data_IF_636137301225
#
_entry.id   IF_636137301225
#
_cell.length_a   1.000
_cell.length_b   1.000
_cell.length_c   1.000
_cell.angle_alpha   90.00
_cell.angle_beta   90.00
_cell.angle_gamma   90.00
#
_symmetry.space_group_name_H-M   'P 1'
#
loop_
_entity.id
_entity.type
_entity.pdbx_description
1 polymer ?
#
# COMPACT_ATOMS: atom_id res chain seq x y z
N UNK A 1 -43.97 -32.35 -7.47
CA UNK A 1 -43.12 -31.19 -6.87
C UNK A 1 -41.60 -31.32 -6.92
N UNK A 2 -41.59 -30.32 -7.92
CA UNK A 2 -39.63 -31.03 -8.11
C UNK A 2 -38.88 -29.36 -7.30
N UNK A 3 -37.82 -29.65 -6.44
CA UNK A 3 -37.38 -29.06 -5.68
C UNK A 3 -35.69 -28.95 -6.45
N UNK A 4 -35.54 -27.71 -7.19
CA UNK A 4 -34.03 -26.48 -7.22
C UNK A 4 -33.35 -27.20 -6.59
N UNK A 5 -31.57 -27.95 -6.36
CA UNK A 5 -30.64 -27.61 -5.29
C UNK A 5 -30.31 -26.29 -6.48
N UNK A 6 -29.99 -25.18 -5.22
CA UNK A 6 -28.92 -24.35 -5.37
C UNK A 6 -27.76 -24.43 -5.16
N UNK A 7 -26.86 -24.59 -6.59
CA UNK A 7 -25.69 -24.63 -6.64
C UNK A 7 -25.43 -23.45 -6.17
N UNK A 8 -24.31 -23.92 -4.91
CA UNK A 8 -23.31 -22.94 -4.20
C UNK A 8 -21.95 -22.89 -4.85
N UNK A 9 -21.94 -21.63 -5.00
CA UNK A 9 -21.08 -21.36 -6.25
C UNK A 9 -19.74 -20.64 -4.97
N UNK A 10 -18.53 -21.95 -4.77
CA UNK A 10 -17.50 -21.14 -4.37
C UNK A 10 -16.93 -20.05 -5.23
N UNK A 11 -17.21 -18.95 -4.85
CA UNK A 11 -16.23 -18.05 -4.84
C UNK A 11 -14.47 -17.81 -4.61
N UNK A 12 -13.45 -18.55 -5.81
CA UNK A 12 -12.38 -18.07 -5.27
C UNK A 12 -11.66 -17.14 -5.47
N UNK A 13 -11.71 -16.46 -3.88
CA UNK A 13 -10.93 -15.29 -3.54
C UNK A 13 -9.56 -15.53 -4.87
N UNK A 14 -9.06 -14.68 -5.81
CA UNK A 14 -8.22 -14.07 -6.61
C UNK A 14 -7.50 -13.50 -5.13
N UNK A 15 -6.08 -13.76 -4.76
CA UNK A 15 -5.51 -13.28 -4.09
C UNK A 15 -4.75 -12.11 -5.11
N UNK A 16 -5.16 -10.95 -4.91
CA UNK A 16 -4.14 -9.61 -5.66
C UNK A 16 -2.81 -9.65 -5.30
N UNK A 17 -1.76 -10.00 -5.85
CA UNK A 17 -0.36 -10.11 -5.91
C UNK A 17 -0.15 -8.26 -5.75
N UNK A 18 0.04 -8.02 -5.29
CA UNK A 18 0.91 -6.68 -4.91
C UNK A 18 1.70 -6.20 -5.62
N UNK A 19 2.13 -5.97 -6.85
CA UNK A 19 3.31 -6.10 -7.41
C UNK A 19 4.23 -5.14 -6.71
N UNK A 20 5.35 -5.88 -6.29
CA UNK A 20 6.97 -4.99 -5.80
C UNK A 20 7.49 -4.80 -6.69
N UNK A 21 8.31 -3.48 -6.85
CA UNK A 21 9.09 -3.09 -7.92
C UNK A 21 10.77 -2.65 -7.32
N UNK A 22 11.48 -3.29 -7.91
CA UNK A 22 13.00 -3.21 -8.01
C UNK A 22 13.27 -1.73 -8.24
N UNK A 23 13.12 -1.37 -6.54
CA UNK A 23 13.16 0.25 -7.26
C UNK A 23 14.76 0.41 -6.54
N UNK A 24 15.47 1.34 -6.95
CA UNK A 24 16.42 2.37 -6.67
C UNK A 24 16.30 2.88 -5.22
N UNK A 25 17.53 3.02 -3.76
CA UNK A 25 17.42 3.57 -2.89
C UNK A 25 17.02 5.17 -2.58
N UNK A 26 17.36 6.03 -3.69
CA UNK A 26 17.50 7.33 -3.74
C UNK A 26 15.41 6.66 -4.60
N UNK A 27 15.15 6.44 -5.17
CA UNK A 27 13.89 6.34 -5.72
C UNK A 27 12.66 5.86 -4.86
N UNK A 28 13.26 5.04 -3.58
CA UNK A 28 12.12 4.88 -2.98
C UNK A 28 11.91 5.87 -1.80
N UNK A 29 13.39 6.61 -1.62
CA UNK A 29 13.30 7.40 -0.30
C UNK A 29 12.14 8.97 -1.03
N UNK A 30 12.37 9.24 -2.51
CA UNK A 30 12.19 10.39 -3.32
C UNK A 30 10.10 9.37 -3.12
N UNK A 31 9.85 8.26 -3.37
CA UNK A 31 8.75 8.15 -3.56
C UNK A 31 8.06 7.94 -1.80
N UNK A 32 9.20 7.40 -0.93
CA UNK A 32 8.57 7.67 0.40
C UNK A 32 8.12 9.19 0.97
N UNK A 33 8.98 9.89 0.77
CA UNK A 33 8.33 11.46 1.01
C UNK A 33 7.54 11.51 0.12
N UNK A 34 6.93 11.67 -1.05
CA UNK A 34 5.47 11.94 -1.90
C UNK A 34 4.72 11.57 -1.25
N UNK A 35 4.35 10.27 -0.58
CA UNK A 35 3.00 9.79 -0.02
C UNK A 35 2.92 10.72 1.43
N UNK A 36 3.73 10.67 2.24
CA UNK A 36 3.29 11.17 2.89
C UNK A 36 2.82 12.85 2.74
N UNK A 37 3.39 13.70 1.99
CA UNK A 37 2.92 15.14 1.58
C UNK A 37 1.44 15.02 0.81
N UNK A 38 1.09 13.77 0.48
CA UNK A 38 0.35 14.05 -0.68
C UNK A 38 -1.07 13.89 0.57
N UNK A 39 -0.61 13.11 2.06
CA UNK A 39 -2.10 13.26 2.79
C UNK A 39 -3.35 13.73 2.65
N UNK A 40 -2.90 15.29 2.71
CA UNK A 40 -3.41 16.33 3.31
C UNK A 40 -4.60 16.70 2.02
N UNK A 41 -3.78 16.32 0.45
CA UNK A 41 -4.98 16.50 -0.50
C UNK A 41 -5.54 15.22 -0.36
N UNK A 42 -5.51 14.14 -0.23
CA UNK A 42 -6.32 13.52 -0.35
C UNK A 42 -7.41 13.34 0.80
N UNK A 43 -7.12 14.07 2.06
CA UNK A 43 -8.50 14.13 2.95
C UNK A 43 -9.72 15.32 2.31
N UNK A 44 -8.48 16.52 1.54
CA UNK A 44 -10.29 17.40 0.55
C UNK A 44 -10.53 16.25 -0.50
N UNK A 45 -9.56 15.72 -0.75
CA UNK A 45 -10.63 14.73 -1.94
C UNK A 45 -11.58 13.86 -1.37
N UNK A 46 -11.31 13.51 -0.34
CA UNK A 46 -12.55 12.84 0.18
C UNK A 46 -13.75 13.71 0.47
N UNK A 47 -13.39 14.52 1.15
CA UNK A 47 -14.12 15.53 1.29
C UNK A 47 -15.46 16.53 0.02
N UNK A 48 -14.44 16.14 -1.07
CA UNK A 48 -14.85 16.58 -2.48
C UNK A 48 -15.94 14.58 -2.88
N UNK A 49 -15.92 13.86 -2.12
CA UNK A 49 -16.33 12.62 -2.67
C UNK A 49 -15.19 11.86 -3.90
N UNK A 50 -13.97 12.41 -4.52
CA UNK A 50 -13.42 11.87 -5.07
C UNK A 50 -12.74 10.69 -4.51
N UNK A 51 -13.17 9.53 -4.73
CA UNK A 51 -13.16 8.34 -4.36
C UNK A 51 -11.74 7.29 -5.43
N UNK A 52 -11.76 7.78 -6.36
CA UNK A 52 -10.59 7.06 -7.27
C UNK A 52 -9.48 7.61 -7.03
N UNK A 53 -8.99 8.77 -6.65
CA UNK A 53 -7.81 9.48 -6.46
C UNK A 53 -7.44 8.67 -4.87
N UNK A 54 -8.36 8.46 -3.90
CA UNK A 54 -7.75 7.75 -2.56
C UNK A 54 -7.72 6.18 -2.88
N UNK A 55 -8.47 5.80 -3.43
CA UNK A 55 -7.95 4.34 -3.93
C UNK A 55 -6.79 4.11 -4.30
N UNK A 56 -6.26 5.03 -5.66
CA UNK A 56 -5.40 4.88 -6.56
C UNK A 56 -4.31 5.63 -5.42
N UNK A 57 -4.61 6.43 -4.36
CA UNK A 57 -3.00 6.34 -3.65
C UNK A 57 -3.15 5.45 -2.09
N UNK A 58 -4.46 4.51 -1.88
CA UNK A 58 -3.71 3.78 -0.99
C UNK A 58 -3.47 2.71 -1.81
N UNK A 59 -3.68 1.87 -2.80
CA UNK A 59 -2.82 1.26 -3.84
C UNK A 59 -1.18 1.48 -3.97
N UNK A 60 -1.16 3.05 -4.14
CA UNK A 60 0.55 3.48 -3.55
C UNK A 60 1.52 3.37 -2.65
N UNK A 61 0.59 3.24 -1.63
CA UNK A 61 1.11 3.23 -0.63
C UNK A 61 1.75 1.96 0.01
N UNK A 62 0.60 0.78 -0.53
CA UNK A 62 0.64 -0.17 -0.32
C UNK A 62 2.00 -0.72 -0.87
N UNK A 63 2.32 -0.41 -2.52
CA UNK A 63 3.05 -0.87 -3.39
C UNK A 63 4.53 -0.34 -2.26
N UNK A 64 4.65 1.18 -1.88
CA UNK A 64 5.75 1.82 -1.27
C UNK A 64 5.95 0.42 -0.28
N UNK A 65 4.99 0.17 0.82
CA UNK A 65 5.33 -0.60 1.60
C UNK A 65 6.25 -2.41 1.18
N UNK A 66 5.30 -2.99 0.42
CA UNK A 66 6.01 -4.02 -0.50
C UNK A 66 7.30 -3.85 -1.09
N UNK A 67 7.36 -2.80 -1.59
CA UNK A 67 8.84 -2.32 -2.24
C UNK A 67 10.30 -2.09 -0.63
N UNK A 68 9.98 -1.76 0.24
CA UNK A 68 10.51 -1.52 1.19
C UNK A 68 10.80 -2.88 1.67
N UNK A 69 9.85 -3.43 2.15
CA UNK A 69 9.92 -4.97 2.57
C UNK A 69 11.14 -5.87 1.14
N UNK A 70 10.92 -5.89 0.68
CA UNK A 70 12.07 -6.42 -0.70
C UNK A 70 13.30 -5.62 -0.54
N UNK A 71 13.58 -4.66 -0.36
CA UNK A 71 14.53 -4.09 -0.16
C UNK A 71 15.07 -4.02 0.87
N UNK A 72 14.29 -4.05 1.95
CA UNK A 72 15.44 -4.88 3.02
C UNK A 72 15.47 -6.66 3.07
N UNK A 73 14.86 -7.01 2.65
CA UNK A 73 15.90 -8.52 2.35
C UNK A 73 16.72 -8.65 1.48
N UNK A 74 16.80 -7.68 0.52
CA UNK A 74 17.96 -7.94 -0.65
C UNK A 74 19.29 -6.63 -0.01
N UNK A 75 19.22 -6.30 0.73
CA UNK A 75 19.76 -4.71 1.20
C UNK A 75 20.94 -5.71 2.18
N UNK A 76 21.78 -5.88 1.85
CA UNK A 76 23.44 -5.86 2.88
C UNK A 76 23.74 -5.45 4.04
N UNK A 77 23.88 -4.11 3.42
CA UNK A 77 24.26 -3.03 4.15
C UNK A 77 23.32 -2.59 5.45
N UNK A 78 23.90 -2.98 6.63
CA UNK A 78 23.28 -2.46 7.57
C UNK A 78 22.43 -1.41 8.22
N UNK A 79 23.02 -0.61 7.88
CA UNK A 79 23.05 0.72 8.45
C UNK A 79 21.56 1.00 6.88
N UNK A 80 22.04 1.06 5.93
CA UNK A 80 21.01 0.81 4.95
C UNK A 80 19.32 0.27 5.32
N UNK A 81 19.63 -1.07 5.53
CA UNK A 81 18.68 -2.18 5.60
C UNK A 81 18.07 -1.36 7.25
N UNK A 82 18.68 -0.59 8.19
CA UNK A 82 18.09 0.30 9.14
C UNK A 82 16.96 1.28 8.96
N UNK A 83 17.86 2.05 8.03
CA UNK A 83 16.85 2.86 7.47
C UNK A 83 15.90 2.27 6.88
N UNK A 84 15.74 1.34 5.95
CA UNK A 84 14.87 0.66 5.21
C UNK A 84 13.75 0.17 6.35
N UNK A 85 14.07 -0.44 7.42
CA UNK A 85 13.04 -0.65 8.91
C UNK A 85 11.88 0.17 9.24
N UNK A 86 13.03 1.83 9.36
CA UNK A 86 12.44 3.21 10.15
C UNK A 86 11.59 3.50 8.90
N UNK A 87 12.21 3.76 7.90
CA UNK A 87 10.90 3.79 6.66
C UNK A 87 9.48 3.28 6.32
N UNK A 88 9.57 1.65 6.89
CA UNK A 88 8.89 0.33 6.89
C UNK A 88 7.27 0.85 7.88
N UNK A 89 8.21 1.26 9.20
CA UNK A 89 7.41 1.16 10.17
C UNK A 89 6.31 2.43 10.02
N UNK A 90 7.03 3.63 9.41
CA UNK A 90 6.71 4.72 9.61
C UNK A 90 5.63 4.90 8.32
N UNK A 91 5.54 4.15 7.23
CA UNK A 91 4.53 3.52 6.07
C UNK A 91 3.29 2.95 6.75
N UNK A 92 3.48 1.85 7.98
CA UNK A 92 2.19 1.44 8.13
C UNK A 92 1.52 2.33 9.45
N UNK A 93 2.16 3.18 10.06
CA UNK A 93 1.85 4.03 11.00
C UNK A 93 0.75 4.72 10.03
N UNK A 94 1.17 5.59 8.46
CA UNK A 94 0.78 6.15 7.55
C UNK A 94 -0.46 5.15 7.00
N UNK A 95 -0.20 3.94 6.75
CA UNK A 95 -1.34 3.30 6.52
C UNK A 95 -2.91 2.91 7.70
N UNK A 96 -2.37 3.08 9.00
CA UNK A 96 -3.21 3.06 10.19
C UNK A 96 -4.28 4.70 9.65
N UNK A 97 -3.56 5.55 9.61
CA UNK A 97 -4.03 6.80 9.08
C UNK A 97 -4.89 6.94 8.25
N UNK A 98 -4.57 6.48 7.00
CA UNK A 98 -4.98 6.44 5.84
C UNK A 98 -6.67 6.04 5.91
N UNK A 99 -6.35 4.51 6.69
CA UNK A 99 -7.89 3.46 6.56
C UNK A 99 -8.67 4.51 7.85
N UNK A 100 -8.25 5.34 8.67
CA UNK A 100 -8.95 5.63 10.01
C UNK A 100 -9.92 7.20 9.19
N UNK A 101 -8.38 8.26 8.12
CA UNK A 101 -8.96 9.33 7.36
C UNK A 101 -9.34 9.38 6.38
N UNK A 102 -9.27 8.43 5.62
CA UNK A 102 -9.91 7.83 4.42
C UNK A 102 -11.35 7.14 4.14
#
# INVERSE_FOLDING_TARGET
MATAKKRYVHKNKTIKHVECFDSTMHGIHHWYRSVFERLGWMILAKHRGISDKIQSYKNTIERLKCTIEEKIKNTRDHDKKSDLKIMHDEVIVLMEHVEKDL
#
